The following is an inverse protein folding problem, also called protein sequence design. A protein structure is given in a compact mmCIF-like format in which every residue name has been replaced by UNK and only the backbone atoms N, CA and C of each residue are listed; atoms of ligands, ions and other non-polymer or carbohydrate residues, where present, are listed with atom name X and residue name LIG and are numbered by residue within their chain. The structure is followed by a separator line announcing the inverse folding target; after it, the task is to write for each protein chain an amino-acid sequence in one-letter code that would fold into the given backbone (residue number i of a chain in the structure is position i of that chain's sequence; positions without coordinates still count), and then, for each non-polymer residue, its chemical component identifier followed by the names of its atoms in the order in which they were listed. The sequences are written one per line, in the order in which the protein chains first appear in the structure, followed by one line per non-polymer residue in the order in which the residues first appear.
data_IF_467788275850
#
_entry.id   IF_467788275850
#
_cell.length_a   1.000
_cell.length_b   1.000
_cell.length_c   1.000
_cell.angle_alpha   90.00
_cell.angle_beta   90.00
_cell.angle_gamma   90.00
#
_symmetry.space_group_name_H-M   'P 1'
#
loop_
_entity.id
_entity.type
_entity.pdbx_description
1 polymer ?
#
# COMPACT_ATOMS: atom_id res chain seq x y z
N UNK A 1 20.81 12.24 35.63
CA UNK A 1 18.79 11.92 35.72
C UNK A 1 19.26 9.92 35.66
N UNK A 2 18.90 9.71 36.34
CA UNK A 2 18.71 8.28 36.98
C UNK A 2 18.81 7.37 35.79
N UNK A 3 19.46 6.37 35.90
CA UNK A 3 19.43 4.92 35.09
C UNK A 3 18.49 3.82 35.46
N UNK A 4 17.31 4.34 34.25
CA UNK A 4 15.95 3.00 35.12
C UNK A 4 16.54 1.66 34.83
N UNK A 5 16.20 1.04 35.59
CA UNK A 5 15.97 -0.38 35.72
C UNK A 5 15.61 -1.05 34.28
N UNK A 6 16.94 -1.34 33.38
CA UNK A 6 16.79 -2.35 32.19
C UNK A 6 16.25 -4.14 32.74
N UNK A 7 14.88 -3.89 32.47
CA UNK A 7 14.64 -5.74 32.17
C UNK A 7 15.56 -6.26 31.44
N UNK A 8 16.04 -7.41 32.17
CA UNK A 8 17.17 -8.37 31.77
C UNK A 8 16.34 -9.09 30.81
N UNK A 9 15.02 -9.46 30.23
CA UNK A 9 14.02 -10.32 29.79
C UNK A 9 14.11 -9.69 28.09
N UNK A 10 15.08 -8.62 28.15
CA UNK A 10 14.34 -8.41 26.58
C UNK A 10 16.29 -7.29 26.15
N UNK A 11 16.41 -7.90 25.04
CA UNK A 11 17.92 -7.82 24.37
C UNK A 11 17.44 -6.13 23.91
N UNK A 12 18.49 -5.00 23.98
CA UNK A 12 18.41 -3.75 23.39
C UNK A 12 18.20 -3.67 22.35
N UNK A 13 16.91 -3.40 21.67
CA UNK A 13 16.37 -2.71 20.48
C UNK A 13 17.66 -1.91 19.30
N UNK A 14 18.50 -2.82 18.62
CA UNK A 14 19.30 -2.02 17.64
C UNK A 14 18.87 -1.23 16.60
N UNK A 15 18.12 -0.31 16.98
CA UNK A 15 18.00 0.93 16.09
C UNK A 15 18.50 1.57 14.73
N UNK A 16 19.55 1.58 14.98
CA UNK A 16 20.39 1.65 13.77
C UNK A 16 20.56 0.60 12.75
N UNK A 17 20.38 -0.30 13.28
CA UNK A 17 20.33 -1.52 12.19
C UNK A 17 19.24 -1.43 11.09
N UNK A 18 18.05 -1.58 11.79
CA UNK A 18 16.64 -1.17 11.71
C UNK A 18 16.58 0.04 10.67
N UNK A 19 17.70 1.18 10.95
CA UNK A 19 17.16 2.00 10.25
C UNK A 19 18.16 1.62 9.11
N UNK A 20 19.47 1.35 8.70
CA UNK A 20 20.00 0.78 7.94
C UNK A 20 19.04 -0.09 6.77
N UNK A 21 18.92 -0.60 7.48
CA UNK A 21 17.23 -1.66 6.60
C UNK A 21 16.44 -1.01 5.62
N UNK A 22 15.73 0.49 6.52
CA UNK A 22 15.04 0.94 6.25
C UNK A 22 15.40 2.25 4.72
N UNK A 23 16.49 2.59 4.95
CA UNK A 23 17.13 3.19 4.44
C UNK A 23 18.03 2.53 2.79
N UNK A 24 18.52 1.33 3.19
CA UNK A 24 18.68 0.16 1.76
C UNK A 24 17.47 -0.29 0.97
N UNK A 25 16.23 -0.09 1.62
CA UNK A 25 14.84 -0.59 1.14
C UNK A 25 14.15 0.97 0.39
N UNK A 26 14.49 1.62 0.98
CA UNK A 26 14.61 3.36 0.39
C UNK A 26 15.51 3.49 -0.98
N UNK A 27 16.74 2.77 -1.34
CA UNK A 27 17.45 3.36 -1.93
C UNK A 27 16.96 1.93 -3.10
N UNK A 28 16.97 1.09 -3.11
CA UNK A 28 16.04 -0.05 -3.57
C UNK A 28 14.85 0.67 -4.50
N UNK A 29 13.89 1.38 -3.65
CA UNK A 29 12.71 1.42 -4.39
C UNK A 29 12.94 2.34 -5.35
N UNK A 30 13.81 3.56 -4.99
CA UNK A 30 14.52 4.59 -6.19
C UNK A 30 15.09 3.93 -7.30
N UNK A 31 16.07 2.71 -6.63
CA UNK A 31 16.88 2.50 -7.87
C UNK A 31 15.47 1.87 -8.89
N UNK A 32 14.39 0.92 -8.48
CA UNK A 32 13.09 0.57 -9.01
C UNK A 32 12.27 1.74 -9.76
N UNK A 33 12.01 2.78 -8.80
CA UNK A 33 11.50 3.62 -9.58
C UNK A 33 11.99 4.04 -11.11
N UNK A 34 12.87 4.46 -11.04
CA UNK A 34 14.23 4.89 -12.24
C UNK A 34 14.35 3.96 -13.27
N UNK A 35 14.74 2.68 -12.66
CA UNK A 35 14.36 1.63 -13.53
C UNK A 35 12.54 1.65 -14.72
N UNK A 36 11.72 1.86 -13.74
CA UNK A 36 10.32 1.61 -14.57
C UNK A 36 10.22 3.39 -15.27
N UNK A 37 10.97 4.20 -14.82
CA UNK A 37 10.89 5.56 -15.59
C UNK A 37 11.74 5.34 -16.92
N UNK A 38 12.92 4.89 -16.60
CA UNK A 38 13.43 4.72 -17.68
C UNK A 38 12.81 3.37 -18.80
N UNK A 39 12.11 2.73 -18.73
CA UNK A 39 11.58 1.88 -19.67
C UNK A 39 10.18 2.67 -20.19
N UNK A 40 9.77 3.11 -19.49
CA UNK A 40 8.72 3.74 -20.07
C UNK A 40 8.94 5.26 -21.24
N UNK A 41 10.20 5.97 -20.62
CA UNK A 41 10.66 6.63 -21.65
C UNK A 41 11.23 5.76 -22.97
N UNK A 42 11.66 4.83 -22.93
CA UNK A 42 12.10 4.14 -23.69
C UNK A 42 11.03 3.28 -24.85
N UNK A 43 9.68 3.06 -23.85
CA UNK A 43 8.29 2.11 -24.87
C UNK A 43 8.02 3.31 -25.37
N UNK A 44 7.92 4.72 -24.93
CA UNK A 44 7.46 6.00 -25.84
C UNK A 44 8.26 6.24 -26.43
N UNK A 45 9.33 5.96 -26.95
CA UNK A 45 10.58 6.68 -28.05
C UNK A 45 10.66 5.77 -28.97
N UNK A 46 10.40 4.40 -28.49
CA UNK A 46 10.35 3.09 -29.71
C UNK A 46 9.20 3.38 -30.50
N UNK A 47 8.00 3.78 -29.85
CA UNK A 47 6.48 4.23 -30.50
C UNK A 47 6.71 4.94 -31.26
N UNK A 48 7.49 6.48 -30.57
CA UNK A 48 7.02 7.44 -32.08
C UNK A 48 8.21 7.26 -32.69
N UNK A 49 9.06 6.67 -32.67
CA UNK A 49 10.35 6.17 -33.96
C UNK A 49 9.19 5.17 -35.30
N UNK A 50 8.60 4.07 -34.58
CA UNK A 50 7.71 3.79 -35.05
C UNK A 50 6.79 4.26 -36.11
N UNK A 51 6.12 5.07 -35.49
CA UNK A 51 5.10 5.92 -36.03
C UNK A 51 5.95 7.11 -37.22
N UNK A 52 6.95 7.50 -36.76
CA UNK A 52 7.47 8.77 -37.59
C UNK A 52 8.04 7.58 -38.85
N UNK A 53 8.28 6.20 -38.79
CA UNK A 53 8.83 5.04 -40.07
C UNK A 53 7.86 5.23 -40.74
N UNK A 54 6.61 4.81 -40.22
CA UNK A 54 5.15 4.68 -41.10
C UNK A 54 4.74 6.26 -41.72
N UNK A 55 4.61 7.12 -41.10
CA UNK A 55 4.44 8.35 -41.78
C UNK A 55 5.53 8.44 -42.96
N UNK A 56 6.83 8.85 -42.81
CA UNK A 56 7.82 8.44 -43.44
C UNK A 56 6.98 7.91 -44.92
N UNK A 57 7.20 6.57 -44.50
CA UNK A 57 6.59 5.51 -45.93
C UNK A 57 5.52 5.26 -46.43
N UNK A 58 4.29 6.40 -45.69
CA UNK A 58 3.15 6.79 -46.49
C UNK A 58 3.17 7.65 -47.38
N UNK A 59 3.88 8.83 -46.60
CA UNK A 59 4.22 9.85 -47.51
C UNK A 59 5.43 9.88 -48.94
N UNK A 60 6.20 9.01 -48.77
CA UNK A 60 7.15 8.65 -49.88
C UNK A 60 6.28 8.18 -50.99
N UNK A 61 5.30 7.35 -50.41
CA UNK A 61 4.69 6.88 -51.64
C UNK A 61 3.49 7.33 -51.98
N UNK A 62 3.16 8.39 -51.23
CA UNK A 62 2.25 9.72 -51.57
C UNK A 62 2.91 10.85 -52.70
N UNK A 63 4.10 11.36 -52.36
CA UNK A 63 4.63 12.36 -52.95
C UNK A 63 4.80 11.50 -53.89
N UNK A 64 5.28 10.30 -54.32
CA UNK A 64 5.37 9.59 -55.73
C UNK A 64 4.11 9.35 -56.59
N UNK A 65 2.93 9.24 -55.84
CA UNK A 65 2.18 9.27 -56.48
C UNK A 65 1.33 10.71 -57.17
N UNK A 66 1.59 11.94 -55.97
CA UNK A 66 1.39 12.63 -56.61
C UNK A 66 2.18 13.61 -58.02
N UNK A 67 3.41 13.18 -57.28
CA UNK A 67 4.09 13.57 -58.70
C UNK A 67 4.19 13.36 -60.04
N UNK A 68 3.36 11.71 -60.34
CA UNK A 68 3.05 11.02 -61.28
C UNK A 68 2.18 11.71 -62.19
N UNK A 69 1.00 12.21 -60.91
CA UNK A 69 -0.34 12.72 -61.10
C UNK A 69 -0.28 14.40 -61.44
N UNK A 70 0.77 15.15 -61.15
CA UNK A 70 1.15 16.41 -61.63
C UNK A 70 1.71 16.20 -62.76
N UNK A 71 2.41 15.56 -63.26
CA UNK A 71 3.09 15.25 -64.59
C UNK A 71 1.85 14.83 -65.18
N UNK A 72 1.24 13.73 -65.56
CA UNK A 72 -0.10 13.48 -66.35
C UNK A 72 -0.88 14.14 -66.29
N UNK A 73 -0.97 15.41 -65.02
CA UNK A 73 -1.98 16.34 -65.21
C UNK A 73 -0.89 17.53 -66.23
N UNK A 74 -0.36 17.64 -66.23
CA UNK A 74 1.31 18.67 -66.86
C UNK A 74 0.88 18.24 -68.70
N UNK A 75 1.27 17.00 -68.83
CA UNK A 75 1.39 16.21 -70.21
C UNK A 75 -0.17 16.67 -70.90
N UNK A 76 -0.60 16.40 -70.39
CA UNK A 76 -2.54 16.35 -70.52
C UNK A 76 -3.17 17.93 -71.03
N UNK A 77 -2.11 19.24 -70.35
CA UNK A 77 -2.54 20.51 -70.82
C UNK A 77 -1.69 20.77 -71.69
N UNK A 78 -0.29 19.92 -71.68
CA UNK A 78 0.27 20.59 -72.70
C UNK A 78 -0.02 19.47 -74.18
N UNK A 79 -0.38 18.73 -74.19
CA UNK A 79 -1.09 17.87 -75.18
C UNK A 79 -2.35 18.73 -75.81
N UNK A 80 -3.51 19.38 -75.04
CA UNK A 80 -4.46 20.08 -75.05
C UNK A 80 -4.37 21.37 -75.80
N UNK A 81 -2.80 21.88 -75.63
CA UNK A 81 -2.54 23.09 -75.90
C UNK A 81 -1.62 23.10 -77.02
N UNK A 82 -1.06 22.06 -77.57
CA UNK A 82 -0.61 21.43 -78.72
C UNK A 82 -1.76 21.33 -80.11
N UNK A 83 -3.00 20.62 -79.36
CA UNK A 83 -4.14 20.75 -80.36
C UNK A 83 -4.76 21.71 -80.65
N UNK A 84 -4.64 23.04 -80.04
CA UNK A 84 -4.86 24.03 -80.33
C UNK A 84 -4.17 24.95 -81.45
N UNK A 85 -3.44 24.46 -82.35
CA UNK A 85 -2.41 24.94 -82.89
C UNK A 85 -3.19 26.44 -83.69
N UNK A 86 -2.49 27.47 -83.64
CA UNK A 86 -3.08 28.35 -84.35
C UNK A 86 -3.32 28.28 -85.93
N UNK A 87 -4.62 28.65 -86.59
CA UNK A 87 -4.26 28.83 -87.86
C UNK A 87 -3.91 30.25 -88.91
N UNK A 88 -3.68 31.59 -88.22
CA UNK A 88 -3.67 32.67 -88.42
C UNK A 88 -2.99 33.33 -87.16
N UNK A 89 -1.97 34.29 -87.70
CA UNK A 89 -1.24 34.85 -86.89
C UNK A 89 -1.96 35.93 -85.90
N UNK A 90 -3.30 36.53 -85.72
CA UNK A 90 -3.96 37.06 -84.82
C UNK A 90 -4.58 36.27 -83.83
N UNK A 91 -4.26 35.02 -83.53
CA UNK A 91 -4.86 34.30 -82.41
C UNK A 91 -4.19 34.63 -81.08
N UNK A 92 -4.34 35.55 -80.44
CA UNK A 92 -3.67 36.62 -79.48
C UNK A 92 -3.87 35.91 -77.98
N UNK A 93 -4.91 34.80 -77.92
CA UNK A 93 -5.57 34.02 -76.48
C UNK A 93 -3.69 33.21 -76.48
N UNK A 94 -3.73 32.17 -77.26
CA UNK A 94 -2.70 31.09 -76.78
C UNK A 94 -1.47 31.68 -75.99
N UNK A 95 -1.27 32.88 -76.91
CA UNK A 95 0.06 33.39 -76.21
C UNK A 95 -0.09 34.38 -74.76
N UNK A 96 -1.70 34.93 -74.53
CA UNK A 96 -2.11 35.46 -73.26
C UNK A 96 -2.02 33.88 -72.12
N UNK A 97 -2.63 32.76 -72.85
CA UNK A 97 -2.51 32.03 -72.02
C UNK A 97 -1.12 31.15 -71.17
N UNK A 98 -0.03 31.38 -72.26
CA UNK A 98 1.34 30.96 -71.53
C UNK A 98 1.85 31.92 -71.19
N UNK A 99 1.73 33.29 -71.07
CA UNK A 99 1.84 34.43 -70.20
C UNK A 99 1.07 34.01 -69.15
N UNK A 100 0.04 33.96 -68.66
CA UNK A 100 -0.68 33.51 -67.40
C UNK A 100 -0.04 31.96 -66.74
N UNK A 101 0.45 31.09 -67.51
CA UNK A 101 1.13 29.86 -66.68
C UNK A 101 2.52 30.65 -66.40
N UNK A 102 3.49 31.54 -66.95
CA UNK A 102 4.36 31.77 -66.09
C UNK A 102 4.20 32.09 -65.09
N UNK A 103 2.78 33.24 -64.65
CA UNK A 103 2.49 34.25 -63.93
C UNK A 103 2.26 33.04 -62.56
N UNK A 104 1.32 31.93 -63.12
CA UNK A 104 1.35 31.07 -62.33
C UNK A 104 2.26 30.74 -61.34
N UNK A 105 3.16 30.33 -62.27
CA UNK A 105 4.75 29.23 -61.79
C UNK A 105 5.16 30.46 -60.49
N UNK A 106 5.08 31.84 -60.80
CA UNK A 106 6.22 32.68 -60.60
C UNK A 106 5.24 32.93 -58.89
N UNK A 107 3.90 32.89 -59.05
CA UNK A 107 3.34 33.23 -57.94
C UNK A 107 3.29 31.68 -56.78
N UNK A 108 3.23 30.93 -57.93
CA UNK A 108 3.39 29.37 -56.51
C UNK A 108 5.17 29.43 -56.07
N UNK A 109 6.34 29.93 -57.12
CA UNK A 109 7.54 29.85 -56.47
C UNK A 109 8.14 31.15 -55.03
N UNK A 110 6.93 32.14 -55.13
CA UNK A 110 6.75 33.04 -54.11
C UNK A 110 5.99 32.51 -52.88
N UNK A 111 4.92 31.58 -52.96
CA UNK A 111 4.57 30.73 -51.97
C UNK A 111 5.00 29.99 -51.24
N UNK A 112 5.90 29.27 -52.36
CA UNK A 112 6.78 28.49 -51.99
C UNK A 112 7.82 29.32 -50.86
N UNK A 113 8.45 29.97 -51.18
CA UNK A 113 9.56 31.23 -50.80
C UNK A 113 9.25 31.40 -49.45
N UNK A 114 8.16 31.77 -49.11
CA UNK A 114 7.54 32.92 -48.44
C UNK A 114 6.83 31.29 -47.21
N UNK A 115 6.81 30.15 -47.39
CA UNK A 115 5.97 29.45 -46.34
C UNK A 115 6.91 28.35 -45.77
N UNK A 116 7.56 27.71 -47.11
CA UNK A 116 8.36 26.85 -47.15
C UNK A 116 9.70 26.60 -46.62
N UNK A 117 10.51 27.73 -47.40
CA UNK A 117 11.67 28.12 -47.07
C UNK A 117 12.63 28.40 -46.08
N UNK A 118 11.84 29.70 -44.74
CA UNK A 118 11.96 29.82 -43.74
C UNK A 118 11.52 28.23 -42.83
N UNK A 119 11.14 27.44 -43.28
CA UNK A 119 11.12 25.83 -42.04
C UNK A 119 12.27 25.43 -42.79
N UNK A 120 12.50 25.25 -43.42
CA UNK A 120 13.78 24.75 -43.91
C UNK A 120 15.28 25.58 -43.58
N UNK A 121 15.33 26.60 -43.36
CA UNK A 121 16.50 27.40 -42.65
C UNK A 121 16.57 27.49 -41.28
N UNK A 122 15.32 27.35 -40.99
CA UNK A 122 15.06 27.50 -39.13
C UNK A 122 15.69 25.57 -38.86
N UNK A 123 15.25 24.95 -40.02
CA UNK A 123 15.99 23.04 -39.82
C UNK A 123 17.40 23.51 -39.53
N UNK A 124 18.33 24.13 -40.63
CA UNK A 124 19.27 24.02 -41.59
C UNK A 124 20.34 25.05 -39.87
N UNK A 125 19.31 26.29 -39.41
CA UNK A 125 20.17 26.63 -38.43
C UNK A 125 19.99 26.16 -37.16
N UNK A 126 18.86 25.15 -36.65
CA UNK A 126 19.29 24.62 -36.04
C UNK A 126 19.91 23.66 -35.63
N UNK A 127 19.94 22.63 -36.62
CA UNK A 127 21.08 22.01 -36.83
C UNK A 127 22.62 22.10 -37.00
N UNK A 128 23.09 23.80 -37.59
CA UNK A 128 24.01 24.17 -37.53
C UNK A 128 24.34 24.43 -35.55
N UNK A 129 23.58 24.98 -35.18
CA UNK A 129 23.25 25.89 -33.80
C UNK A 129 23.65 24.24 -32.69
N UNK A 130 23.16 23.14 -33.19
CA UNK A 130 23.21 21.94 -32.50
C UNK A 130 24.80 21.32 -32.43
N UNK A 131 25.40 21.74 -33.48
CA UNK A 131 26.65 21.20 -34.02
C UNK A 131 27.80 22.19 -33.63
N UNK A 132 27.10 23.58 -33.80
CA UNK A 132 28.33 24.70 -32.63
C UNK A 132 27.90 24.10 -31.08
N UNK A 133 27.24 23.74 -30.85
CA UNK A 133 26.66 23.79 -29.15
C UNK A 133 27.15 22.40 -28.77
N UNK A 134 27.50 21.21 -29.40
CA UNK A 134 28.02 20.28 -29.22
C UNK A 134 29.45 20.50 -29.59
N UNK A 135 30.17 20.92 -30.12
CA UNK A 135 31.90 21.59 -30.62
C UNK A 135 31.99 22.55 -29.42
N UNK A 136 30.96 23.29 -28.81
CA UNK A 136 31.13 24.34 -27.37
C UNK A 136 31.19 23.64 -26.19
N UNK A 137 30.34 22.96 -26.17
CA UNK A 137 30.14 21.80 -25.11
C UNK A 137 31.41 21.04 -24.56
N UNK A 138 32.25 20.78 -25.74
CA UNK A 138 33.76 20.46 -26.02
C UNK A 138 34.77 20.95 -25.13
N UNK A 139 34.31 22.57 -25.66
CA UNK A 139 35.36 24.10 -25.52
C UNK A 139 34.43 24.79 -24.27
N UNK A 140 33.55 24.47 -23.49
CA UNK A 140 33.12 25.64 -22.50
C UNK A 140 33.27 25.23 -21.12
N UNK A 141 33.62 24.01 -21.15
CA UNK A 141 33.93 23.17 -20.01
C UNK A 141 35.20 23.47 -19.35
N UNK A 142 35.83 24.65 -18.72
CA UNK A 142 36.88 24.31 -17.78
C UNK A 142 36.01 24.76 -16.45
N UNK A 143 36.33 23.39 -15.69
CA UNK A 143 36.49 23.03 -14.41
C UNK A 143 34.80 24.14 -13.28
N UNK A 144 34.30 24.65 -13.81
CA UNK A 144 33.50 25.92 -12.83
C UNK A 144 32.13 25.63 -12.56
N UNK A 145 31.51 24.30 -13.57
CA UNK A 145 30.09 24.01 -13.15
C UNK A 145 29.51 22.81 -11.85
N UNK A 146 30.54 22.43 -11.41
CA UNK A 146 30.12 21.43 -10.46
C UNK A 146 30.17 22.31 -8.68
N UNK A 147 30.94 23.33 -8.75
CA UNK A 147 30.71 23.68 -7.22
C UNK A 147 29.35 24.37 -7.23
N UNK A 148 28.48 25.08 -8.10
CA UNK A 148 27.25 25.36 -8.43
C UNK A 148 26.69 24.32 -8.40
N UNK A 149 26.51 23.61 -8.88
CA UNK A 149 25.76 21.68 -8.74
C UNK A 149 25.86 21.77 -7.24
N UNK A 150 26.72 21.68 -6.66
CA UNK A 150 27.05 21.24 -5.33
C UNK A 150 26.46 21.72 -4.24
N UNK A 151 26.90 22.73 -4.73
CA UNK A 151 25.48 24.47 -3.64
C UNK A 151 24.63 24.02 -3.83
N UNK A 152 23.51 24.05 -4.58
CA UNK A 152 22.33 23.69 -5.09
C UNK A 152 21.86 22.65 -4.85
N UNK A 153 22.52 21.53 -4.21
CA UNK A 153 22.11 20.01 -4.01
C UNK A 153 22.30 20.08 -2.68
N UNK A 154 23.21 21.00 -2.10
CA UNK A 154 23.48 21.33 -0.51
C UNK A 154 22.42 22.23 -0.05
N UNK A 155 22.09 23.11 -0.82
CA UNK A 155 20.78 24.06 -0.48
C UNK A 155 19.33 23.13 -0.13
N UNK A 156 19.26 22.29 -1.44
CA UNK A 156 18.19 21.61 -1.01
C UNK A 156 18.23 20.41 0.17
N UNK A 157 19.38 19.31 0.10
CA UNK A 157 19.67 19.00 1.30
C UNK A 157 19.10 19.45 2.26
N UNK A 158 19.85 20.68 2.93
CA UNK A 158 19.17 21.83 4.00
C UNK A 158 18.20 21.63 3.83
N UNK A 159 16.89 22.30 2.66
CA UNK A 159 16.04 22.09 3.24
C UNK A 159 15.18 20.95 2.80
N UNK A 160 15.80 19.95 2.56
CA UNK A 160 15.07 18.70 3.32
C UNK A 160 15.30 18.29 4.88
N UNK A 161 16.78 18.23 5.32
CA UNK A 161 16.97 17.96 6.51
C UNK A 161 15.87 19.29 7.68
N UNK A 162 15.70 20.52 7.08
CA UNK A 162 14.75 21.48 8.15
C UNK A 162 13.61 20.69 8.02
N UNK A 163 12.78 20.10 6.95
CA UNK A 163 11.64 19.66 6.74
C UNK A 163 11.77 18.54 7.50
N UNK A 164 12.35 17.39 7.65
CA UNK A 164 12.27 16.45 8.44
C UNK A 164 12.28 16.62 9.83
N UNK A 165 13.10 17.55 10.32
CA UNK A 165 13.19 18.13 11.71
C UNK A 165 12.02 18.34 12.44
N UNK A 166 11.13 19.25 11.33
CA UNK A 166 10.51 19.89 11.59
C UNK A 166 8.96 18.79 11.66
N UNK A 167 9.16 17.62 11.34
CA UNK A 167 8.43 16.45 10.40
C UNK A 167 8.78 15.68 12.62
N UNK A 168 9.86 15.13 12.36
CA UNK A 168 9.77 14.88 13.65
C UNK A 168 10.07 15.36 15.42
N UNK A 169 10.03 16.90 15.05
CA UNK A 169 9.41 17.40 16.42
C UNK A 169 7.98 17.46 16.57
N UNK A 170 7.18 17.47 15.58
CA UNK A 170 5.81 17.42 15.37
C UNK A 170 5.00 15.94 15.99
N UNK A 171 6.02 15.18 15.42
CA UNK A 171 5.70 13.63 15.92
C UNK A 171 6.13 13.29 17.27
N UNK A 172 7.43 14.36 17.95
CA UNK A 172 7.47 14.30 18.96
C UNK A 172 6.62 14.69 20.27
N UNK A 173 6.57 16.13 19.90
CA UNK A 173 4.78 16.64 20.44
C UNK A 173 4.03 15.79 20.76
N UNK A 174 3.45 15.09 19.71
CA UNK A 174 1.87 14.35 19.88
C UNK A 174 2.26 13.29 20.85
N UNK A 175 3.74 12.53 20.29
CA UNK A 175 4.14 11.36 21.26
C UNK A 175 4.35 11.57 23.22
N UNK A 176 4.71 12.81 23.14
CA UNK A 176 4.53 13.55 24.47
C UNK A 176 3.12 13.59 24.76
N UNK A 177 2.54 14.17 24.25
CA UNK A 177 0.93 14.57 24.33
C UNK A 177 0.43 12.62 24.86
N UNK A 178 0.57 12.32 23.90
CA UNK A 178 -0.16 10.62 24.15
C UNK A 178 0.31 9.78 25.67
N UNK A 179 2.08 9.79 25.54
CA UNK A 179 2.53 9.31 26.47
C UNK A 179 2.10 10.04 27.93
N UNK A 180 2.02 11.37 28.26
CA UNK A 180 1.30 11.98 29.39
C UNK A 180 0.17 11.60 29.79
N UNK A 181 -1.06 11.42 28.86
CA UNK A 181 -2.08 10.81 28.62
C UNK A 181 -1.92 9.33 29.46
N UNK A 182 -0.98 8.37 28.44
CA UNK A 182 -1.40 7.50 29.12
C UNK A 182 -0.77 7.35 30.64
N UNK A 183 0.20 8.30 30.71
CA UNK A 183 0.50 7.93 32.29
C UNK A 183 -0.82 8.47 33.74
N UNK A 184 -1.15 9.93 33.21
CA UNK A 184 -2.54 10.11 33.70
C UNK A 184 -3.45 8.81 33.63
N UNK A 185 -4.11 8.26 32.48
CA UNK A 185 -4.90 7.06 32.84
C UNK A 185 -4.64 6.63 33.48
N UNK A 186 -2.90 5.91 33.76
CA UNK A 186 -2.32 4.26 34.72
C UNK A 186 -2.89 5.36 36.01
N UNK A 187 -2.10 6.52 36.12
CA UNK A 187 -2.22 7.02 38.28
C UNK A 187 -3.61 6.84 37.99
N UNK A 188 -4.49 7.41 37.49
CA UNK A 188 -5.75 7.17 37.65
C UNK A 188 -6.54 5.99 37.98
N UNK A 189 -6.15 4.55 37.30
CA UNK A 189 -6.42 3.45 37.44
C UNK A 189 -5.28 2.58 39.23
N UNK A 190 -4.43 3.05 39.25
CA UNK A 190 -3.96 3.16 40.46
C UNK A 190 -4.64 3.52 41.46
N UNK A 191 -4.95 5.02 41.78
CA UNK A 191 -5.98 5.79 42.38
C UNK A 191 -6.78 4.46 43.23
N UNK A 192 -7.68 4.65 42.08
CA UNK A 192 -8.79 3.70 41.92
C UNK A 192 -8.66 1.92 42.64
N UNK A 193 -7.86 1.96 42.18
CA UNK A 193 -7.70 0.13 42.93
C UNK A 193 -7.14 0.49 44.11
N UNK A 194 -5.96 1.34 44.79
CA UNK A 194 -5.65 1.75 45.88
C UNK A 194 -7.00 2.27 46.85
N UNK A 195 -8.11 2.91 46.13
CA UNK A 195 -9.27 3.26 46.78
C UNK A 195 -10.35 2.02 47.07
N UNK A 196 -10.41 1.00 46.06
CA UNK A 196 -11.00 -0.21 46.11
C UNK A 196 -10.36 -1.52 47.09
N UNK A 197 -9.04 -0.99 47.67
CA UNK A 197 -8.15 -2.08 48.08
C UNK A 197 -8.39 -1.61 49.58
N UNK A 198 -8.62 -0.21 50.27
CA UNK A 198 -8.76 0.43 51.19
C UNK A 198 -10.14 0.05 52.05
N UNK A 199 -11.22 0.37 50.13
CA UNK A 199 -12.64 -0.14 51.41
C UNK A 199 -12.69 -1.71 51.49
N UNK A 200 -11.91 -2.52 50.88
CA UNK A 200 -12.26 -4.21 50.99
C UNK A 200 -11.82 -4.05 52.76
N UNK A 201 -10.83 -3.47 52.75
CA UNK A 201 -9.73 -3.65 54.31
C UNK A 201 -11.00 -2.80 55.32
N UNK A 202 -11.55 -1.79 54.98
CA UNK A 202 -12.66 -1.45 56.04
C UNK A 202 -13.85 -2.41 56.37
N UNK A 203 -14.18 -2.92 55.20
CA UNK A 203 -15.47 -3.89 55.23
C UNK A 203 -14.88 -5.32 55.92
N UNK A 204 -13.88 -5.72 55.78
CA UNK A 204 -13.24 -6.85 56.42
C UNK A 204 -12.75 -6.39 57.58
N UNK A 205 -12.68 -5.59 58.24
CA UNK A 205 -12.29 -5.35 60.02
C UNK A 205 -13.73 -4.82 59.98
N UNK A 206 -14.77 -4.22 59.46
CA UNK A 206 -15.53 -4.49 60.20
C UNK A 206 -17.31 -5.80 59.94
N UNK A 207 -16.31 -6.36 59.32
CA UNK A 207 -16.93 -7.90 59.31
C UNK A 207 -16.20 -8.98 60.55
N UNK A 208 -14.33 -8.34 60.75
CA UNK A 208 -14.21 -8.97 61.40
C UNK A 208 -14.17 -8.53 63.37
N UNK A 209 -14.93 -7.23 62.76
CA UNK A 209 -15.43 -6.81 65.00
C UNK A 209 -16.78 -7.17 65.02
N UNK A 210 -17.14 -6.78 63.66
CA UNK A 210 -19.03 -7.97 64.08
C UNK A 210 -18.70 -9.59 64.40
N UNK A 211 -17.82 -10.50 63.72
CA UNK A 211 -17.35 -11.84 64.19
C UNK A 211 -16.96 -11.96 65.66
N UNK A 212 -16.27 -10.63 66.02
CA UNK A 212 -15.57 -10.82 67.41
C UNK A 212 -17.02 -10.29 68.43
N UNK A 213 -17.44 -9.44 67.98
CA UNK A 213 -18.63 -9.21 69.22
C UNK A 213 -19.50 -10.40 69.15
N UNK A 214 -19.89 -10.97 68.16
CA UNK A 214 -20.69 -12.38 67.64
C UNK A 214 -20.02 -13.39 68.82
N UNK A 215 -18.40 -13.68 69.03
CA UNK A 215 -17.64 -14.52 69.09
C UNK A 215 -17.57 -14.54 71.09
N UNK A 216 -17.51 -13.20 71.39
CA UNK A 216 -17.83 -12.41 72.34
C UNK A 216 -18.82 -12.97 73.27
N UNK A 217 -20.15 -12.87 72.47
CA UNK A 217 -21.49 -13.44 72.93
C UNK A 217 -21.75 -14.36 73.01
N UNK A 218 -20.95 -14.99 72.27
CA UNK A 218 -21.67 -16.47 72.36
C UNK A 218 -20.13 -17.61 72.43
N UNK A 219 -19.66 -16.60 73.34
CA UNK A 219 -18.21 -17.32 74.45
C UNK A 219 -18.37 -17.90 75.35
N UNK A 220 -18.86 -19.12 75.27
CA UNK A 220 -19.35 -20.26 76.24
C UNK A 220 -17.98 -20.30 77.00
N UNK A 221 -17.81 -19.87 78.59
CA UNK A 221 -16.76 -19.81 79.10
C UNK A 221 -17.56 -21.62 79.94
N UNK A 222 -16.78 -22.84 79.58
CA UNK A 222 -16.82 -23.98 80.06
C UNK A 222 -15.58 -24.17 80.36
N UNK A 223 -15.47 -25.13 81.25
CA UNK A 223 -14.15 -25.44 81.94
C UNK A 223 -14.05 -26.95 80.59
N UNK A 224 -12.65 -27.39 80.80
CA UNK A 224 -12.45 -28.40 79.66
C UNK A 224 -13.34 -29.52 80.46
N UNK A 225 -14.18 -30.40 79.52
CA UNK A 225 -14.31 -31.76 80.01
C UNK A 225 -13.66 -32.65 79.25
N UNK A 226 -13.28 -33.11 79.65
CA UNK A 226 -12.13 -34.67 79.04
C UNK A 226 -12.81 -35.92 78.46
N UNK A 227 -13.86 -36.10 78.44
CA UNK A 227 -14.91 -37.04 78.54
C UNK A 227 -15.49 -36.26 76.54
N UNK A 228 -15.75 -35.39 77.08
CA UNK A 228 -16.12 -35.09 75.42
C UNK A 228 -14.91 -35.03 74.44
N UNK A 229 -13.46 -34.33 74.64
CA UNK A 229 -12.60 -34.40 74.01
C UNK A 229 -12.15 -35.76 73.29
N UNK A 230 -12.56 -36.50 73.82
CA UNK A 230 -12.53 -38.12 73.52
C UNK A 230 -13.29 -39.08 72.30
N UNK A 231 -14.53 -38.10 72.52
CA UNK A 231 -15.70 -38.78 71.92
C UNK A 231 -15.58 -38.33 70.41
N UNK A 232 -16.42 -39.76 69.29
CA UNK A 232 -16.35 -39.00 68.27
C UNK A 232 -17.45 -37.73 67.90
N UNK A 233 -17.46 -36.52 67.10
CA UNK A 233 -17.82 -35.89 67.10
C UNK A 233 -18.95 -35.94 65.45
N UNK A 234 -20.17 -35.19 66.10
CA UNK A 234 -21.39 -35.49 65.26
C UNK A 234 -21.02 -35.94 63.50
N UNK A 235 -20.14 -34.63 63.08
CA UNK A 235 -19.19 -34.12 62.05
C UNK A 235 -18.44 -35.64 61.82
N UNK A 236 -17.68 -36.56 62.14
CA UNK A 236 -17.53 -37.64 62.29
C UNK A 236 -18.42 -38.82 61.62
N UNK A 237 -19.46 -38.90 62.24
CA UNK A 237 -20.56 -39.57 62.02
C UNK A 237 -21.39 -39.58 60.65
N UNK A 238 -21.82 -37.46 60.03
CA UNK A 238 -21.78 -37.23 58.86
C UNK A 238 -20.98 -37.31 57.76
N UNK A 239 -19.86 -37.68 58.17
CA UNK A 239 -18.89 -37.78 56.77
C UNK A 239 -19.23 -39.18 56.07
N UNK A 240 -19.71 -40.26 57.27
CA UNK A 240 -20.00 -41.67 56.40
C UNK A 240 -20.99 -41.57 55.15
N UNK A 241 -22.12 -40.75 55.53
CA UNK A 241 -23.67 -40.27 54.56
C UNK A 241 -22.92 -39.91 53.43
N UNK A 242 -21.49 -38.93 53.16
CA UNK A 242 -21.75 -38.01 51.99
C UNK A 242 -20.15 -38.82 50.93
N UNK A 243 -20.07 -39.94 51.01
CA UNK A 243 -19.41 -40.58 49.63
C UNK A 243 -19.50 -40.15 48.30
N UNK A 244 -19.99 -39.33 47.95
CA UNK A 244 -20.22 -38.85 46.47
C UNK A 244 -19.51 -37.39 45.95
N UNK A 245 -18.74 -36.72 47.58
CA UNK A 245 -18.25 -35.67 47.08
C UNK A 245 -16.43 -35.79 46.94
N UNK A 246 -16.42 -37.05 46.91
CA UNK A 246 -14.82 -37.69 46.92
C UNK A 246 -14.35 -37.82 45.50
N UNK A 247 -15.39 -37.78 44.50
CA UNK A 247 -15.40 -37.58 43.03
C UNK A 247 -14.56 -36.52 42.02
N UNK A 248 -13.75 -35.35 43.27
CA UNK A 248 -13.02 -33.84 42.98
C UNK A 248 -11.87 -34.29 42.54
N UNK A 249 -11.45 -34.02 41.32
CA UNK A 249 -9.86 -34.33 41.04
C UNK A 249 -9.03 -33.66 41.72
N UNK A 250 -7.96 -33.97 41.86
CA UNK A 250 -6.82 -33.04 43.16
C UNK A 250 -5.93 -31.75 42.12
N UNK A 251 -6.13 -31.47 40.88
CA UNK A 251 -6.05 -31.04 39.67
C UNK A 251 -6.87 -30.46 39.03
N UNK A 252 -7.00 -29.07 38.31
CA UNK A 252 -8.21 -28.80 37.25
C UNK A 252 -7.65 -29.92 35.82
N UNK A 253 -8.36 -30.39 35.84
CA UNK A 253 -7.97 -31.49 34.12
C UNK A 253 -8.27 -30.37 33.27
N UNK A 254 -7.32 -29.58 32.68
CA UNK A 254 -7.92 -28.53 31.55
C UNK A 254 -8.35 -29.34 30.41
N UNK A 255 -9.33 -29.85 30.30
CA UNK A 255 -10.31 -31.04 29.35
C UNK A 255 -11.34 -30.06 28.29
N UNK A 256 -11.73 -30.36 27.77
CA UNK A 256 -12.99 -30.10 27.17
C UNK A 256 -14.31 -30.24 27.95
N UNK A 257 -15.22 -29.26 28.27
CA UNK A 257 -16.33 -29.34 28.94
C UNK A 257 -17.67 -30.00 28.02
N UNK A 258 -18.25 -30.58 28.45
CA UNK A 258 -18.96 -30.87 27.45
C UNK A 258 -19.81 -29.47 26.88
N UNK A 259 -20.22 -28.46 27.79
CA UNK A 259 -20.80 -27.00 27.15
C UNK A 259 -19.59 -26.35 25.70
N UNK A 260 -18.52 -26.88 26.29
CA UNK A 260 -17.64 -26.34 25.04
C UNK A 260 -17.26 -27.00 24.13
N UNK A 261 -17.63 -28.24 24.08
CA UNK A 261 -17.62 -29.12 22.63
C UNK A 261 -18.63 -28.75 21.90
N UNK A 262 -19.89 -29.22 22.70
CA UNK A 262 -21.77 -28.54 22.16
C UNK A 262 -21.27 -27.01 21.58
N UNK A 263 -20.57 -26.05 21.84
CA UNK A 263 -20.66 -25.06 21.41
C UNK A 263 -20.59 -24.59 20.02
N UNK A 264 -20.03 -25.67 19.09
CA UNK A 264 -19.87 -25.54 17.54
C UNK A 264 -21.11 -26.43 17.15
N UNK A 265 -21.84 -25.56 16.50
CA UNK A 265 -23.70 -25.97 15.85
C UNK A 265 -23.14 -27.37 14.73
N UNK A 266 -22.34 -27.73 14.16
CA UNK A 266 -21.65 -28.90 13.54
C UNK A 266 -22.13 -29.83 14.57
N UNK A 267 -21.64 -29.89 15.76
CA UNK A 267 -21.33 -31.15 16.70
C UNK A 267 -22.97 -31.11 17.19
N UNK A 268 -23.85 -30.19 17.32
CA UNK A 268 -25.16 -30.32 18.11
C UNK A 268 -26.00 -30.65 17.13
N UNK A 269 -25.27 -30.75 15.55
CA UNK A 269 -26.47 -30.89 14.46
C UNK A 269 -26.42 -32.51 14.02
N UNK A 270 -25.25 -32.95 14.22
CA UNK A 270 -25.04 -34.60 14.03
C UNK A 270 -24.92 -35.94 15.33
N UNK A 271 -25.23 -34.64 16.56
CA UNK A 271 -25.58 -35.71 17.60
C UNK A 271 -27.23 -35.34 17.50
N UNK A 272 -27.89 -34.59 17.15
CA UNK A 272 -29.36 -34.41 16.53
C UNK A 272 -29.88 -35.34 15.62
N UNK A 273 -28.57 -35.61 14.84
CA UNK A 273 -29.44 -36.53 13.49
C UNK A 273 -28.45 -38.04 13.73
N UNK A 274 -27.86 -38.04 14.97
CA UNK A 274 -27.81 -38.86 15.36
C UNK A 274 -28.79 -39.78 16.45
N UNK A 275 -29.04 -38.96 17.58
CA UNK A 275 -30.12 -39.49 17.69
C UNK A 275 -31.35 -39.94 17.30
N UNK A 276 -31.34 -39.29 16.22
CA UNK A 276 -32.81 -39.24 15.21
C UNK A 276 -32.16 -40.49 14.35
N UNK A 277 -31.22 -41.18 14.47
CA UNK A 277 -30.77 -42.37 13.68
C UNK A 277 -30.81 -42.06 12.24
N UNK A 278 -30.04 -41.21 11.98
CA UNK A 278 -30.21 -40.38 10.16
C UNK A 278 -29.14 -40.17 10.17
N UNK A 279 -27.33 -40.91 10.23
CA UNK A 279 -26.51 -40.27 10.50
C UNK A 279 -25.61 -41.05 9.41
N UNK A 280 -25.81 -41.88 8.30
CA UNK A 280 -25.99 -41.96 7.04
C UNK A 280 -26.78 -41.93 6.15
N UNK A 281 -27.94 -41.21 6.13
CA UNK A 281 -29.14 -40.57 5.22
C UNK A 281 -28.14 -39.91 4.37
N UNK A 282 -28.45 -40.12 2.69
CA UNK A 282 -27.87 -38.79 2.43
C UNK A 282 -28.61 -37.60 2.64
N UNK A 283 -29.51 -37.42 3.20
CA UNK A 283 -30.05 -35.95 3.96
C UNK A 283 -28.93 -35.14 4.82
N UNK A 284 -28.43 -36.26 6.02
CA UNK A 284 -27.82 -36.09 6.45
C UNK A 284 -26.21 -35.30 6.25
N UNK A 285 -25.70 -36.23 4.92
CA UNK A 285 -24.52 -35.60 3.81
C UNK A 285 -25.00 -34.01 3.55
N UNK A 286 -26.17 -34.11 3.07
CA UNK A 286 -26.94 -32.80 2.28
C UNK A 286 -26.97 -31.89 3.46
N UNK A 287 -27.55 -32.24 4.83
CA UNK A 287 -27.34 -30.66 5.69
C UNK A 287 -25.95 -30.42 6.52
N UNK A 288 -25.40 -31.57 6.84
CA UNK A 288 -23.82 -30.72 6.98
C UNK A 288 -22.84 -30.48 6.14
N UNK A 289 -23.11 -30.51 4.55
CA UNK A 289 -22.02 -29.65 3.91
C UNK A 289 -22.51 -28.97 4.02
N UNK A 290 -23.79 -28.18 4.15
CA UNK A 290 -24.32 -26.43 4.16
C UNK A 290 -23.89 -25.68 5.65
N UNK A 291 -23.86 -26.48 6.68
CA UNK A 291 -23.00 -26.05 7.89
C UNK A 291 -22.08 -25.43 8.18
N UNK A 292 -21.45 -24.15 7.77
CA UNK A 292 -19.68 -23.46 8.05
C UNK A 292 -19.75 -23.57 9.61
N UNK A 293 -18.14 -23.81 9.79
CA UNK A 293 -17.63 -23.45 10.64
C UNK A 293 -17.84 -22.58 11.58
N UNK A 294 -17.77 -21.91 12.77
CA UNK A 294 -17.54 -21.11 13.52
C UNK A 294 -16.42 -20.12 12.96
N UNK A 295 -15.52 -20.69 12.98
CA UNK A 295 -14.02 -19.39 12.01
C UNK A 295 -13.98 -20.01 10.92
N UNK A 296 -13.75 -19.66 9.75
CA UNK A 296 -13.53 -19.57 8.63
C UNK A 296 -11.96 -20.61 8.52
N UNK A 297 -11.36 -21.20 7.76
CA UNK A 297 -10.30 -21.62 7.43
C UNK A 297 -9.22 -20.24 7.07
N UNK A 298 -8.19 -20.93 7.60
CA UNK A 298 -7.27 -19.41 7.27
C UNK A 298 -7.08 -19.77 5.80
N UNK A 299 -6.36 -18.25 5.31
CA UNK A 299 -6.04 -17.94 3.80
C UNK A 299 -5.18 -19.03 3.07
N UNK A 300 -4.37 -19.74 3.87
CA UNK A 300 -3.66 -20.67 3.45
C UNK A 300 -3.67 -22.02 3.22
N UNK A 301 -5.08 -22.08 4.04
CA UNK A 301 -5.44 -23.60 4.20
C UNK A 301 -6.82 -23.94 3.22
N UNK A 302 -7.07 -22.54 2.70
CA UNK A 302 -8.33 -22.77 1.91
C UNK A 302 -7.54 -23.64 0.73
N UNK A 303 -8.71 -24.88 0.32
CA UNK A 303 -8.99 -26.32 -0.66
C UNK A 303 -9.00 -25.59 -2.18
N UNK A 304 -8.61 -25.25 -2.93
CA UNK A 304 -9.03 -25.21 -4.29
C UNK A 304 -9.80 -26.39 -4.98
N UNK A 305 -10.21 -27.02 -4.38
CA UNK A 305 -11.02 -28.57 -4.59
C UNK A 305 -12.11 -28.21 -3.79
N UNK A 306 -13.12 -28.07 -5.10
CA UNK A 306 -15.01 -28.38 -4.70
C UNK A 306 -15.55 -29.70 -4.64
N UNK A 307 -15.72 -30.24 -3.62
CA UNK A 307 -16.38 -31.59 -3.41
C UNK A 307 -17.94 -31.11 -3.53
#
# INVERSE_FOLDING_TARGET
MKNGLGSSRYKPAEYERLQAIVEAKRMELDLIGQKVQKSRCAAKATKESSLLQQHRQVWSKERTRLQKAEKQAKDGLHHFLDQIRPNDATDTAIFSLQEYELFLEREREASRKDTVDPVYQLRDDLRSRLGKMQHQQLNKYPSNWEPVKEQVLERRDQERLAALRSIMEEQARRDRQRVQFRADVLQQRRKEREELELERQREEQDKQNRLEALRKQVEVVAEADLERMMGDTEAWKSRHLNENELQKPLYSLSTYTDTQILSDPRVRLEQALREAGLQQSQYSKAVLSEVKPPKPPRRDTESTLKF
#
